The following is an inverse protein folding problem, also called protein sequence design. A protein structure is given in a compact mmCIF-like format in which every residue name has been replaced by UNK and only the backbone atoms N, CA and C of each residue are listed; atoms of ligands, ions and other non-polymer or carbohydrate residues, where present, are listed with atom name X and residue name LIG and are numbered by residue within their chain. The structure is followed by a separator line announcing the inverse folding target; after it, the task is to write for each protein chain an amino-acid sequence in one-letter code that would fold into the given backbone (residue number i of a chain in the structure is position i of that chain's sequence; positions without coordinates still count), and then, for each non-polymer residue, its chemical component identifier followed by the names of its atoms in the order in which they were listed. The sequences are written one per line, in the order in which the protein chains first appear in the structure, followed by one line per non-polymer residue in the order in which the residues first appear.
data_IF_899631961672
#
_entry.id   IF_899631961672
#
_cell.length_a   1.000
_cell.length_b   1.000
_cell.length_c   1.000
_cell.angle_alpha   90.00
_cell.angle_beta   90.00
_cell.angle_gamma   90.00
#
_symmetry.space_group_name_H-M   'P 1'
#
loop_
_entity.id
_entity.type
_entity.pdbx_description
1 polymer ?
#
# COMPACT_ATOMS: atom_id res chain seq x y z
N UNK A 1 6.22 -27.01 47.27
CA UNK A 1 5.58 -26.05 47.14
C UNK A 1 5.90 -24.95 45.72
N UNK A 2 6.26 -25.66 45.03
CA UNK A 2 7.23 -24.66 43.59
C UNK A 2 6.22 -23.90 42.68
N UNK A 3 6.09 -23.19 43.11
CA UNK A 3 5.67 -21.78 41.68
C UNK A 3 6.40 -22.29 40.78
N UNK A 4 5.91 -22.78 39.81
CA UNK A 4 6.71 -22.86 38.31
C UNK A 4 6.34 -21.49 37.89
N UNK A 5 6.83 -20.16 37.79
CA UNK A 5 6.86 -18.90 37.40
C UNK A 5 7.38 -19.23 35.41
N UNK A 6 5.87 -18.84 35.27
CA UNK A 6 4.89 -18.98 33.54
C UNK A 6 5.96 -18.12 33.41
N UNK A 7 6.75 -18.54 31.76
CA UNK A 7 8.02 -17.48 30.72
C UNK A 7 7.10 -16.39 30.67
N UNK A 8 7.31 -15.42 30.89
CA UNK A 8 6.75 -14.26 30.53
C UNK A 8 6.86 -14.50 28.55
N UNK A 9 5.44 -14.24 28.36
CA UNK A 9 5.02 -14.04 27.23
C UNK A 9 5.47 -12.69 26.93
N UNK A 10 6.80 -12.02 26.50
CA UNK A 10 7.44 -10.96 25.82
C UNK A 10 6.26 -10.47 24.89
N UNK A 11 5.33 -9.76 25.46
CA UNK A 11 4.27 -8.81 24.24
C UNK A 11 4.87 -7.94 23.99
N UNK A 12 5.18 -8.08 22.75
CA UNK A 12 5.99 -7.53 21.61
C UNK A 12 5.33 -6.50 21.52
N UNK A 13 5.87 -4.80 21.75
CA UNK A 13 5.19 -3.74 21.83
C UNK A 13 5.03 -3.39 20.43
N UNK A 14 3.21 -2.67 20.04
CA UNK A 14 3.18 -2.57 18.29
C UNK A 14 4.09 -2.05 17.87
N UNK A 15 4.90 -0.94 18.37
CA UNK A 15 5.88 -0.10 17.81
C UNK A 15 6.92 -1.02 17.20
N UNK A 16 7.66 -2.32 17.53
CA UNK A 16 8.01 -3.15 16.45
C UNK A 16 7.79 -4.08 15.51
N UNK A 17 6.24 -3.83 15.88
CA UNK A 17 5.99 -4.49 13.89
C UNK A 17 6.38 -3.56 13.06
N UNK A 18 5.69 -2.48 13.14
CA UNK A 18 6.10 -1.02 12.45
C UNK A 18 6.44 -0.49 12.22
N UNK A 19 7.22 -0.03 10.91
CA UNK A 19 8.59 1.15 11.04
C UNK A 19 8.16 2.75 11.61
N UNK A 20 6.74 3.00 12.17
CA UNK A 20 6.02 3.88 12.46
C UNK A 20 6.94 4.74 13.82
N UNK A 21 7.58 3.91 14.13
CA UNK A 21 8.04 4.33 15.87
C UNK A 21 8.46 5.91 16.31
N UNK A 22 8.27 6.78 15.11
CA UNK A 22 8.53 8.24 15.00
C UNK A 22 7.84 8.95 14.35
N UNK A 23 6.55 9.88 14.50
CA UNK A 23 5.50 10.76 14.07
C UNK A 23 6.02 11.61 13.16
N UNK A 24 7.22 12.39 13.64
CA UNK A 24 7.89 13.21 12.69
C UNK A 24 9.53 12.66 11.76
N UNK A 25 9.38 11.10 11.24
CA UNK A 25 10.15 10.91 10.39
C UNK A 25 9.54 11.02 9.20
N UNK A 26 10.54 11.30 7.96
CA UNK A 26 10.42 11.16 6.77
C UNK A 26 8.89 10.21 6.24
N UNK A 27 9.34 8.97 6.73
CA UNK A 27 8.68 7.33 6.09
C UNK A 27 7.14 7.71 7.05
N UNK A 28 6.83 8.09 8.09
CA UNK A 28 5.56 8.46 8.37
C UNK A 28 5.04 9.39 7.71
N UNK A 29 5.89 10.70 7.18
CA UNK A 29 5.13 11.49 6.54
C UNK A 29 4.05 10.87 5.02
N UNK A 30 4.95 10.33 4.91
CA UNK A 30 4.77 9.37 3.28
C UNK A 30 3.65 8.32 3.35
N UNK A 31 4.14 7.77 4.55
CA UNK A 31 2.66 6.68 5.11
C UNK A 31 1.87 7.19 5.05
N UNK A 32 1.31 8.40 5.60
CA UNK A 32 0.13 9.44 6.38
C UNK A 32 -0.34 9.83 5.06
N UNK A 33 0.66 10.68 4.00
CA UNK A 33 0.31 11.33 2.69
C UNK A 33 -0.22 10.61 2.05
N UNK A 34 0.36 8.87 1.69
CA UNK A 34 -0.61 8.21 1.02
C UNK A 34 -1.73 7.70 1.43
N UNK A 35 -2.05 7.17 2.79
CA UNK A 35 -2.93 6.47 3.15
C UNK A 35 -4.02 7.86 3.14
N UNK A 36 -3.84 9.33 3.65
CA UNK A 36 -4.65 10.54 3.24
C UNK A 36 -5.25 10.85 1.80
N UNK A 37 -4.04 10.22 1.02
CA UNK A 37 -4.52 10.36 -0.13
C UNK A 37 -5.40 8.90 -1.10
N UNK A 38 -5.53 8.20 -0.39
CA UNK A 38 -6.13 7.07 -0.87
C UNK A 38 -7.26 7.12 -0.54
N UNK A 39 -7.35 7.52 1.03
CA UNK A 39 -8.78 7.73 1.85
C UNK A 39 -10.08 8.86 0.94
N UNK A 40 -9.14 9.89 0.51
CA UNK A 40 -10.15 11.32 -0.16
C UNK A 40 -9.67 10.32 -1.51
N UNK A 41 -9.45 9.91 -2.02
CA UNK A 41 -9.95 9.24 -3.64
C UNK A 41 -11.03 8.18 -3.34
N UNK A 42 -11.13 7.39 -2.33
CA UNK A 42 -12.48 6.81 -1.69
C UNK A 42 -13.74 7.28 -1.64
N UNK A 43 -13.12 8.94 -0.38
CA UNK A 43 -14.89 9.60 -0.21
C UNK A 43 -14.74 10.42 -1.81
N UNK A 44 -13.72 10.79 -2.65
CA UNK A 44 -14.59 11.39 -3.91
C UNK A 44 -15.02 10.14 -4.53
N UNK A 45 -15.19 9.23 -4.90
CA UNK A 45 -15.76 7.83 -5.75
C UNK A 45 -16.94 7.95 -4.93
N UNK A 46 -17.01 7.84 -3.52
CA UNK A 46 -18.46 7.72 -2.74
C UNK A 46 -19.51 8.80 -3.03
N UNK A 47 -18.69 9.80 -2.98
CA UNK A 47 -19.78 11.20 -3.15
C UNK A 47 -20.03 11.28 -4.63
N UNK A 48 -19.67 10.91 -4.97
CA UNK A 48 -19.33 10.82 -6.95
C UNK A 48 -18.72 12.25 -7.45
N UNK A 49 -17.99 12.55 -7.12
CA UNK A 49 -17.25 13.83 -7.26
C UNK A 49 -16.77 13.97 -8.85
N UNK A 50 -16.92 15.44 -9.52
CA UNK A 50 -16.93 14.94 -10.63
C UNK A 50 -15.77 16.19 -10.60
N UNK A 51 -14.25 15.90 -11.68
CA UNK A 51 -13.78 16.65 -11.99
C UNK A 51 -13.84 17.13 -13.76
N UNK A 52 -14.20 18.17 -13.63
CA UNK A 52 -14.11 18.62 -15.40
C UNK A 52 -14.96 18.19 -15.61
N UNK A 53 -16.73 17.99 -14.76
CA UNK A 53 -17.60 17.07 -15.62
C UNK A 53 -17.61 15.90 -15.39
N UNK A 54 -16.46 14.77 -15.54
CA UNK A 54 -16.22 13.54 -15.64
C UNK A 54 -16.28 12.96 -14.21
N UNK A 55 -16.41 11.87 -14.24
CA UNK A 55 -16.66 11.07 -12.90
C UNK A 55 -15.95 9.97 -13.30
N UNK A 56 -15.08 9.99 -11.65
CA UNK A 56 -13.92 8.58 -11.70
C UNK A 56 -15.08 7.53 -12.07
N UNK A 57 -14.47 6.32 -12.86
CA UNK A 57 -14.90 5.39 -13.84
C UNK A 57 -14.45 4.58 -11.90
N UNK A 58 -15.19 3.30 -11.73
CA UNK A 58 -14.97 2.62 -11.18
C UNK A 58 -13.60 1.65 -11.21
N UNK A 59 -13.00 1.66 -12.48
CA UNK A 59 -12.06 1.21 -12.83
C UNK A 59 -10.54 1.77 -12.44
N UNK A 60 -10.61 2.85 -12.56
CA UNK A 60 -9.58 3.99 -12.33
C UNK A 60 -9.94 4.29 -10.75
N UNK A 61 -10.60 4.35 -9.49
CA UNK A 61 -10.97 4.09 -8.61
C UNK A 61 -10.42 2.88 -7.69
N UNK A 62 -10.42 2.02 -8.60
CA UNK A 62 -9.56 1.13 -8.02
C UNK A 62 -7.81 0.50 -7.79
N UNK A 63 -7.83 0.79 -9.40
CA UNK A 63 -6.39 1.24 -9.38
C UNK A 63 -5.85 1.79 -8.35
N UNK A 64 -5.94 3.50 -8.48
CA UNK A 64 -5.49 4.40 -7.67
C UNK A 64 -5.56 3.98 -6.33
N UNK A 65 -6.49 3.20 -5.94
CA UNK A 65 -6.56 3.05 -4.67
C UNK A 65 -5.53 2.01 -4.02
N UNK A 66 -5.46 0.75 -5.47
CA UNK A 66 -4.49 -0.11 -4.60
C UNK A 66 -2.91 0.53 -4.83
N UNK A 67 -2.89 1.24 -5.64
CA UNK A 67 -1.44 1.89 -5.44
C UNK A 67 -1.41 2.41 -4.31
N UNK A 68 -1.63 3.52 -3.93
CA UNK A 68 -1.46 4.45 -3.07
C UNK A 68 -1.75 3.05 -1.25
N UNK A 69 -2.45 2.29 -1.16
CA UNK A 69 -2.21 1.58 -0.12
C UNK A 69 -0.96 0.57 -0.33
N UNK A 70 -0.77 -0.17 -1.23
CA UNK A 70 0.63 -0.77 -1.81
C UNK A 70 1.50 0.21 -0.87
N UNK A 71 1.56 1.51 -1.97
CA UNK A 71 3.05 2.27 -1.50
C UNK A 71 3.12 2.32 -0.29
N UNK A 72 2.00 3.13 0.56
CA UNK A 72 1.85 2.90 2.12
C UNK A 72 2.64 1.69 2.54
N UNK A 73 1.77 0.46 2.40
CA UNK A 73 2.94 -0.80 3.18
C UNK A 73 3.98 -0.67 3.27
N UNK A 74 4.11 -0.68 1.55
CA UNK A 74 5.90 -1.07 1.74
C UNK A 74 6.69 0.21 2.19
N UNK A 75 6.56 1.37 2.76
CA UNK A 75 6.83 2.19 3.69
C UNK A 75 6.74 1.83 4.98
N UNK A 76 5.69 1.33 5.39
CA UNK A 76 5.16 1.13 6.85
C UNK A 76 6.01 -0.65 7.16
N UNK A 77 5.37 -1.47 6.65
CA UNK A 77 5.84 -2.58 6.55
C UNK A 77 7.47 -3.44 6.31
N UNK A 78 7.57 -3.69 7.20
CA UNK A 78 9.47 -4.13 7.23
C UNK A 78 9.90 -5.19 6.48
N UNK A 79 10.41 -5.38 5.72
CA UNK A 79 10.73 -6.82 5.03
C UNK A 79 10.99 -8.15 6.14
N UNK A 80 11.75 -7.19 6.51
CA UNK A 80 13.07 -8.10 8.14
C UNK A 80 12.59 -7.78 9.16
N UNK A 81 12.36 -8.70 10.65
CA UNK A 81 12.14 -8.17 11.70
C UNK A 81 13.38 -6.86 12.24
N UNK A 82 12.83 -5.65 12.97
CA UNK A 82 14.15 -4.87 13.31
C UNK A 82 14.93 -3.75 12.60
N UNK A 83 14.00 -4.11 11.49
CA UNK A 83 14.54 -3.07 9.96
C UNK A 83 13.99 -1.38 10.65
N UNK A 84 14.38 -0.41 10.55
CA UNK A 84 14.07 0.77 11.52
C UNK A 84 13.75 1.56 10.40
N UNK A 85 15.27 1.57 9.39
CA UNK A 85 14.89 2.57 8.23
C UNK A 85 14.36 1.79 7.08
N UNK A 86 13.67 2.67 6.13
CA UNK A 86 13.12 1.60 4.65
C UNK A 86 14.82 1.75 3.84
N UNK A 87 14.77 0.73 3.46
CA UNK A 87 15.70 0.36 2.22
C UNK A 87 15.02 1.02 1.05
N UNK A 88 16.48 0.97 0.16
CA UNK A 88 15.96 1.88 -1.48
C UNK A 88 15.11 0.80 -2.36
N UNK A 89 15.07 -0.88 -1.94
CA UNK A 89 14.31 -1.70 -3.00
C UNK A 89 12.98 -1.50 -2.49
N UNK A 90 12.79 -0.99 -0.77
CA UNK A 90 10.96 -0.93 -0.46
C UNK A 90 10.63 0.38 -1.49
N UNK A 91 11.41 1.28 -0.89
CA UNK A 91 11.24 2.31 -2.06
C UNK A 91 10.90 2.22 -3.54
N UNK A 92 11.68 1.64 -3.94
CA UNK A 92 11.68 1.35 -5.62
C UNK A 92 9.93 0.18 -5.93
N UNK A 93 9.70 -0.34 -4.61
CA UNK A 93 9.09 -1.01 -4.48
C UNK A 93 7.45 -0.14 -4.58
N UNK A 94 7.69 0.54 -3.81
CA UNK A 94 6.40 1.62 -3.45
C UNK A 94 6.13 2.40 -4.86
N UNK A 95 7.11 3.02 -5.55
CA UNK A 95 6.93 3.44 -6.54
C UNK A 95 6.75 3.16 -7.75
N UNK A 96 7.06 1.72 -8.09
CA UNK A 96 6.72 0.67 -9.02
C UNK A 96 5.51 0.26 -8.53
N UNK A 97 4.61 -0.13 -7.82
CA UNK A 97 3.48 -0.27 -7.57
C UNK A 97 2.64 0.99 -7.54
N UNK A 98 2.89 2.09 -7.87
CA UNK A 98 2.58 3.68 -8.40
C UNK A 98 1.92 3.57 -9.26
N UNK A 99 3.16 3.61 -10.12
CA UNK A 99 3.57 3.75 -11.62
C UNK A 99 2.63 2.61 -12.59
N UNK A 100 2.23 1.71 -12.10
CA UNK A 100 2.08 0.59 -12.91
C UNK A 100 0.44 0.60 -12.60
N UNK A 101 -0.37 1.00 -11.00
CA UNK A 101 -1.32 1.45 -10.89
C UNK A 101 -1.82 2.48 -11.49
N UNK A 102 -1.52 3.50 -11.59
CA UNK A 102 -1.51 4.69 -12.25
C UNK A 102 -1.78 4.68 -13.81
N UNK A 103 -1.13 3.69 -14.44
CA UNK A 103 -0.62 3.08 -16.22
C UNK A 103 -2.16 2.31 -15.84
N UNK A 104 -2.45 1.42 -15.09
CA UNK A 104 -3.69 0.65 -15.05
C UNK A 104 -5.11 1.47 -14.80
N UNK A 105 -4.81 2.34 -13.96
CA UNK A 105 -6.08 3.30 -13.83
C UNK A 105 -6.13 4.46 -15.37
N UNK A 106 -5.17 4.82 -16.20
CA UNK A 106 -5.17 5.93 -16.69
C UNK A 106 -5.78 4.97 -18.30
N UNK A 107 -5.74 3.57 -18.42
CA UNK A 107 -6.18 2.61 -19.24
C UNK A 107 -7.48 1.95 -18.82
N UNK A 108 -7.95 2.21 -18.08
CA UNK A 108 -9.08 1.33 -17.52
C UNK A 108 -10.52 0.95 -18.11
N UNK A 109 -10.67 1.92 -18.78
CA UNK A 109 -11.27 2.25 -19.83
C UNK A 109 -11.28 1.63 -21.08
N UNK A 110 -10.20 1.80 -21.79
CA UNK A 110 -9.51 0.93 -22.75
C UNK A 110 -9.67 -0.60 -22.30
N UNK A 111 -8.93 -0.95 -21.24
CA UNK A 111 -8.98 -2.57 -21.08
C UNK A 111 -10.34 -2.98 -20.62
N UNK A 112 -11.36 -2.01 -20.24
CA UNK A 112 -12.77 -3.15 -19.82
C UNK A 112 -13.69 -3.25 -21.98
N UNK A 113 -13.23 -2.09 -22.68
CA UNK A 113 -13.24 -1.92 -23.76
C UNK A 113 -12.94 -3.37 -25.07
N UNK A 114 -11.89 -3.11 -24.81
CA UNK A 114 -11.21 -4.06 -25.54
C UNK A 114 -10.69 -5.14 -25.56
N UNK A 115 -11.14 -5.47 -24.04
CA UNK A 115 -10.52 -6.72 -23.19
C UNK A 115 -9.12 -7.26 -23.40
N UNK A 116 -8.38 -6.52 -23.44
CA UNK A 116 -7.01 -6.38 -23.42
C UNK A 116 -6.52 -6.01 -21.86
N UNK A 117 -5.21 -6.79 -21.30
CA UNK A 117 -4.91 -6.22 -19.98
C UNK A 117 -2.91 -6.35 -20.63
N UNK A 118 -2.58 -5.37 -19.77
CA UNK A 118 -0.60 -6.11 -20.17
C UNK A 118 -0.64 -7.12 -19.08
N UNK A 119 -0.41 -8.05 -19.83
CA UNK A 119 -0.12 -9.56 -18.53
C UNK A 119 1.43 -9.45 -17.84
N UNK A 120 2.16 -8.76 -18.62
CA UNK A 120 3.21 -8.39 -17.19
C UNK A 120 3.57 -7.52 -16.60
N UNK A 121 2.99 -6.63 -16.63
CA UNK A 121 2.90 -5.40 -15.80
C UNK A 121 1.45 -5.97 -14.78
N UNK A 122 0.60 -6.81 -14.94
CA UNK A 122 -0.16 -7.51 -14.21
C UNK A 122 0.87 -8.65 -13.18
N UNK A 123 1.62 -9.28 -13.42
CA UNK A 123 1.97 -10.15 -13.18
C UNK A 123 2.90 -9.26 -11.91
N UNK A 124 3.66 -8.47 -12.27
CA UNK A 124 4.35 -7.82 -11.30
C UNK A 124 3.77 -7.37 -10.39
N UNK A 125 2.64 -6.17 -10.50
CA UNK A 125 1.79 -5.92 -9.42
C UNK A 125 1.11 -7.28 -8.45
N UNK A 126 1.14 -8.38 -8.98
CA UNK A 126 0.26 -9.66 -8.22
C UNK A 126 1.90 -10.00 -7.72
N UNK A 127 3.02 -9.66 -7.94
CA UNK A 127 4.06 -10.75 -7.21
C UNK A 127 4.14 -9.53 -6.23
N UNK A 128 3.92 -8.05 -6.55
CA UNK A 128 3.93 -6.98 -5.35
C UNK A 128 3.14 -7.11 -3.94
N UNK A 129 2.14 -7.59 -4.64
CA UNK A 129 1.13 -7.48 -3.98
C UNK A 129 1.21 -9.12 -2.35
N UNK A 130 1.39 -10.00 -3.16
CA UNK A 130 1.86 -11.31 -2.82
C UNK A 130 2.95 -11.25 -1.37
N UNK A 131 4.25 -10.07 -1.96
CA UNK A 131 5.21 -9.71 -1.14
C UNK A 131 4.80 -8.96 0.22
N UNK A 132 4.15 -8.02 -0.08
CA UNK A 132 2.97 -6.74 0.61
C UNK A 132 2.49 -7.75 1.87
N UNK A 133 1.85 -8.95 1.38
CA UNK A 133 0.98 -10.12 2.59
C UNK A 133 1.91 -10.85 2.77
N UNK A 134 3.38 -11.23 2.53
CA UNK A 134 4.26 -12.18 3.57
C UNK A 134 4.14 -11.34 4.40
N UNK A 135 4.77 -9.80 4.52
CA UNK A 135 4.88 -9.09 4.88
C UNK A 135 4.43 -8.64 6.34
N UNK A 136 2.69 -9.13 5.96
CA UNK A 136 1.77 -8.18 7.06
C UNK A 136 1.16 -9.77 7.88
N UNK A 137 1.56 -11.01 7.28
CA UNK A 137 1.05 -12.36 8.53
C UNK A 137 2.60 -12.88 8.50
#
# INVERSE_FOLDING_TARGET
MTTTSSPNEEIIPPSEITRLGQLFSWQSILFVTFSVCGLLMGLAYIFGFTWNGQRLLEGEYYWVFIGFFTAAAFIALPAYPGQKKVPVYDLVAAAVSLAISFYFAANAWDMVQAGWTNIPLGIVIWVLMLEMARRSG
#
